data_IF_860750459955
#
_entry.id   IF_860750459955
#
_cell.length_a   1.000
_cell.length_b   1.000
_cell.length_c   1.000
_cell.angle_alpha   90.00
_cell.angle_beta   90.00
_cell.angle_gamma   90.00
#
_symmetry.space_group_name_H-M   'P 1'
#
loop_
_entity.id
_entity.type
_entity.pdbx_description
1 polymer ?
#
# COMPACT_ATOMS: atom_id res chain seq x y z
N UNK A 1 -0.02 -33.81 -1.94
CA UNK A 1 0.75 -32.97 -1.23
C UNK A 1 -0.05 -33.07 -0.22
N UNK A 2 0.63 -34.42 1.07
CA UNK A 2 -0.37 -34.72 1.76
C UNK A 2 0.20 -33.76 3.70
N UNK A 3 -1.10 -33.62 4.45
CA UNK A 3 -0.93 -33.04 5.67
C UNK A 3 -1.73 -33.64 6.24
N UNK A 4 -1.37 -34.83 6.83
CA UNK A 4 -1.55 -36.12 8.18
C UNK A 4 -1.52 -35.10 9.31
N UNK A 5 -2.45 -34.78 10.20
CA UNK A 5 -2.53 -34.56 10.92
C UNK A 5 -2.63 -35.69 12.18
N UNK A 6 -1.50 -35.41 12.98
CA UNK A 6 -1.62 -36.73 13.71
C UNK A 6 -2.19 -35.78 15.26
N UNK A 7 -3.04 -37.17 15.54
CA UNK A 7 -4.01 -37.33 16.90
C UNK A 7 -3.04 -38.19 17.96
N UNK A 8 -3.14 -37.34 19.10
CA UNK A 8 -3.18 -37.85 20.01
C UNK A 8 -3.40 -37.37 21.43
N UNK A 9 -5.07 -37.35 22.17
CA UNK A 9 -5.14 -37.02 23.42
C UNK A 9 -5.80 -38.67 23.70
N UNK A 10 -4.94 -39.31 24.80
CA UNK A 10 -6.23 -40.92 25.04
C UNK A 10 -6.48 -40.31 26.86
N UNK A 11 -7.73 -39.75 26.78
CA UNK A 11 -8.45 -40.12 27.85
C UNK A 11 -8.07 -40.87 28.86
N UNK A 12 -7.79 -41.14 29.94
CA UNK A 12 -8.20 -42.24 31.04
C UNK A 12 -8.92 -41.76 31.44
N UNK A 13 -10.10 -42.67 31.50
CA UNK A 13 -10.95 -42.68 32.54
C UNK A 13 -10.59 -44.05 33.40
N UNK A 14 -10.54 -43.80 34.84
CA UNK A 14 -10.22 -44.60 35.97
C UNK A 14 -11.27 -43.83 37.05
N UNK A 15 -12.28 -44.56 37.72
CA UNK A 15 -13.05 -44.08 38.61
C UNK A 15 -12.92 -45.85 39.36
N UNK A 16 -12.47 -46.17 40.28
CA UNK A 16 -12.27 -47.19 41.49
C UNK A 16 -12.68 -46.66 42.67
N UNK A 17 -13.73 -47.01 43.01
CA UNK A 17 -14.07 -46.93 44.84
C UNK A 17 -13.26 -47.94 45.67
N UNK A 18 -13.04 -48.10 46.23
CA UNK A 18 -12.16 -48.80 47.18
C UNK A 18 -12.24 -48.13 48.34
N UNK A 19 -13.07 -48.54 49.74
CA UNK A 19 -13.37 -48.30 51.19
C UNK A 19 -12.36 -48.91 51.70
N UNK A 20 -12.48 -48.00 52.87
CA UNK A 20 -11.32 -48.23 53.75
C UNK A 20 -10.92 -49.53 54.36
N UNK A 21 -9.81 -50.25 55.15
CA UNK A 21 -9.21 -50.73 56.29
C UNK A 21 -8.17 -50.97 56.69
N UNK A 22 -7.70 -50.86 57.80
CA UNK A 22 -6.34 -51.02 58.73
C UNK A 22 -5.67 -49.99 58.96
N UNK A 23 -6.19 -49.68 60.49
CA UNK A 23 -5.09 -49.25 61.25
C UNK A 23 -3.85 -50.01 61.71
N UNK A 24 -3.03 -49.28 62.55
CA UNK A 24 -1.53 -49.22 62.38
C UNK A 24 -0.88 -47.95 62.68
N UNK A 25 -1.04 -47.59 63.87
CA UNK A 25 0.19 -47.22 64.53
C UNK A 25 1.24 -48.32 64.74
N UNK A 26 2.93 -47.57 64.97
CA UNK A 26 3.20 -46.68 65.85
C UNK A 26 4.35 -45.46 65.11
N UNK A 27 4.60 -44.44 66.17
CA UNK A 27 6.14 -44.34 65.39
C UNK A 27 5.87 -42.40 65.83
N UNK A 28 5.85 -41.98 67.19
CA UNK A 28 6.22 -40.52 67.44
C UNK A 28 8.01 -39.96 66.83
N UNK A 29 7.50 -38.98 65.59
CA UNK A 29 8.74 -38.23 65.06
C UNK A 29 8.50 -37.35 65.51
N UNK A 30 9.49 -36.80 66.27
CA UNK A 30 9.67 -35.34 67.01
C UNK A 30 9.72 -34.46 66.38
N UNK A 31 9.26 -33.11 66.35
CA UNK A 31 9.65 -31.58 66.10
C UNK A 31 10.34 -31.33 64.96
N UNK A 32 9.69 -31.19 64.15
CA UNK A 32 10.49 -30.41 62.66
C UNK A 32 9.27 -29.36 61.89
N UNK A 33 8.74 -28.32 62.38
CA UNK A 33 8.46 -27.45 61.45
C UNK A 33 9.15 -26.79 60.65
N UNK A 34 9.65 -27.42 59.81
CA UNK A 34 10.70 -26.53 58.92
C UNK A 34 10.30 -26.30 57.83
N UNK A 35 9.72 -24.90 57.55
CA UNK A 35 9.10 -24.29 56.22
C UNK A 35 10.17 -24.43 55.41
N UNK A 36 10.49 -25.67 54.39
CA UNK A 36 11.05 -25.57 53.18
C UNK A 36 11.39 -23.91 52.55
N UNK A 37 12.23 -23.35 52.79
CA UNK A 37 13.01 -22.02 52.10
C UNK A 37 12.53 -21.93 50.57
N UNK A 38 12.93 -23.63 50.31
CA UNK A 38 12.97 -23.80 48.59
C UNK A 38 12.29 -23.68 47.90
N UNK A 39 10.88 -24.30 48.41
CA UNK A 39 9.22 -23.94 47.65
C UNK A 39 8.76 -22.56 48.29
N UNK A 40 9.20 -21.43 49.01
CA UNK A 40 9.02 -20.09 48.62
C UNK A 40 9.41 -19.65 47.72
N UNK A 41 10.63 -19.74 47.13
CA UNK A 41 11.54 -18.49 46.60
C UNK A 41 11.47 -19.20 45.41
N UNK A 42 11.34 -20.59 44.71
CA UNK A 42 10.66 -20.67 43.26
C UNK A 42 9.57 -20.34 42.88
N UNK A 43 8.17 -20.28 43.82
CA UNK A 43 7.09 -19.99 43.46
C UNK A 43 7.06 -18.35 43.40
N UNK A 44 7.96 -17.49 44.01
CA UNK A 44 7.85 -15.88 44.02
C UNK A 44 8.96 -15.56 42.21
N UNK A 45 9.79 -16.52 41.92
CA UNK A 45 10.10 -16.29 40.79
C UNK A 45 9.30 -16.78 39.35
N UNK A 46 8.89 -17.89 39.86
CA UNK A 46 7.53 -18.18 38.91
C UNK A 46 6.76 -16.86 38.81
N UNK A 47 6.32 -16.70 40.04
CA UNK A 47 5.72 -15.75 39.45
C UNK A 47 5.60 -13.91 39.14
N UNK A 48 6.72 -13.36 39.21
CA UNK A 48 7.40 -12.56 38.55
C UNK A 48 7.41 -12.91 37.18
N UNK A 49 8.44 -13.66 36.70
CA UNK A 49 8.57 -14.19 35.46
C UNK A 49 6.38 -14.11 34.89
N UNK A 50 5.76 -14.58 34.89
CA UNK A 50 4.68 -14.70 35.10
C UNK A 50 4.03 -13.27 34.68
N UNK A 51 4.52 -12.46 35.70
CA UNK A 51 3.96 -10.90 35.79
C UNK A 51 4.52 -10.26 34.88
N UNK A 52 6.12 -10.46 34.03
CA UNK A 52 6.72 -9.93 33.47
C UNK A 52 6.17 -10.22 31.59
N UNK A 53 5.89 -11.75 31.65
CA UNK A 53 5.67 -12.23 30.33
C UNK A 53 3.87 -11.72 30.21
N UNK A 54 2.89 -11.14 31.18
CA UNK A 54 1.66 -10.80 31.24
C UNK A 54 1.78 -9.39 30.73
N UNK A 55 3.19 -8.47 31.65
CA UNK A 55 3.26 -7.23 30.75
C UNK A 55 3.88 -6.74 29.91
N UNK A 56 4.79 -7.86 29.11
CA UNK A 56 5.39 -7.74 27.88
C UNK A 56 4.02 -8.41 26.59
N UNK A 57 3.13 -9.14 27.33
CA UNK A 57 2.39 -9.56 26.08
C UNK A 57 0.78 -8.34 26.21
N UNK A 58 0.85 -7.62 27.34
CA UNK A 58 -0.16 -6.64 27.30
C UNK A 58 0.74 -5.57 26.64
N UNK A 59 2.11 -5.23 26.38
CA UNK A 59 2.44 -3.94 25.56
C UNK A 59 1.99 -4.50 24.32
N UNK A 60 2.32 -5.78 23.59
CA UNK A 60 2.28 -5.91 22.83
C UNK A 60 1.06 -5.84 22.26
N UNK A 61 -0.42 -6.51 22.70
CA UNK A 61 -1.48 -6.23 22.66
C UNK A 61 -1.90 -4.43 22.14
N UNK A 62 -1.21 -3.93 22.90
CA UNK A 62 -1.42 -2.04 22.83
C UNK A 62 -0.69 -1.53 21.72
N UNK A 63 0.51 -2.04 21.24
CA UNK A 63 1.01 -2.29 20.22
C UNK A 63 -0.33 -1.93 18.81
N UNK A 64 -0.35 -3.67 19.08
CA UNK A 64 -1.35 -4.23 17.47
C UNK A 64 -2.42 -3.45 17.46
N UNK A 65 -2.98 -2.79 18.76
CA UNK A 65 -3.99 -1.61 18.38
C UNK A 65 -3.77 -0.21 18.23
N UNK A 66 -2.66 -0.19 18.32
CA UNK A 66 -2.08 1.22 17.80
C UNK A 66 -1.68 0.98 16.65
N UNK A 67 -1.24 0.19 15.92
CA UNK A 67 -0.85 -0.29 14.75
C UNK A 67 -2.09 -0.24 13.89
N UNK A 68 -3.61 -1.29 14.48
CA UNK A 68 -4.27 -1.32 13.71
C UNK A 68 -5.10 0.40 13.33
N UNK A 69 -5.36 0.94 14.44
CA UNK A 69 -5.81 1.96 14.99
C UNK A 69 -5.38 3.03 13.22
N UNK A 70 -3.43 3.17 13.66
CA UNK A 70 -2.67 3.64 12.53
C UNK A 70 -3.44 3.36 10.88
N UNK A 71 -3.15 2.28 10.70
CA UNK A 71 -3.36 1.62 9.67
C UNK A 71 -4.97 2.00 9.63
N UNK A 72 -6.06 2.23 9.84
CA UNK A 72 -7.38 2.80 9.76
C UNK A 72 -7.47 3.79 9.49
N UNK A 73 -6.76 4.62 9.78
CA UNK A 73 -6.55 6.36 9.95
C UNK A 73 -5.93 6.36 8.90
N UNK A 74 -5.19 5.86 8.34
CA UNK A 74 -4.15 5.97 7.05
C UNK A 74 -5.20 5.75 6.03
N UNK A 75 -5.99 4.83 5.70
CA UNK A 75 -7.12 3.94 4.92
C UNK A 75 -7.48 5.10 4.90
N UNK A 76 -8.58 6.10 6.26
CA UNK A 76 -9.46 7.05 5.77
C UNK A 76 -9.18 7.94 4.87
N UNK A 77 -8.11 8.33 5.71
CA UNK A 77 -7.41 9.46 4.91
C UNK A 77 -6.94 9.16 3.20
N UNK A 78 -6.49 8.38 3.14
CA UNK A 78 -5.99 7.55 1.42
C UNK A 78 -7.68 7.81 0.29
N UNK A 79 -8.33 7.35 1.32
CA UNK A 79 -9.56 6.93 0.77
C UNK A 79 -10.72 8.17 0.76
N UNK A 80 -10.61 9.09 1.18
CA UNK A 80 -10.90 10.52 1.35
C UNK A 80 -9.92 11.44 0.24
N UNK A 81 -8.96 11.02 0.44
CA UNK A 81 -8.14 11.64 -0.82
C UNK A 81 -8.46 11.32 -2.14
N UNK A 82 -8.88 9.97 -2.59
CA UNK A 82 -9.17 9.21 -3.83
C UNK A 82 -10.59 9.71 -4.03
N UNK A 83 -11.64 10.06 -3.50
CA UNK A 83 -13.25 9.97 -3.50
C UNK A 83 -12.84 11.95 -3.96
N UNK A 84 -12.04 12.37 -3.56
CA UNK A 84 -11.45 14.00 -3.80
C UNK A 84 -10.31 14.37 -5.05
N UNK A 85 -10.12 12.98 -5.42
CA UNK A 85 -8.73 13.50 -6.65
C UNK A 85 -7.91 14.23 -6.06
N UNK A 86 -7.45 14.00 -5.23
CA UNK A 86 -6.29 15.06 -4.13
C UNK A 86 -5.05 14.51 -4.59
N UNK A 87 -4.48 14.49 -5.69
CA UNK A 87 -3.22 15.25 -5.79
C UNK A 87 -2.81 14.34 -6.82
N UNK A 88 -2.66 13.30 -7.38
CA UNK A 88 -1.92 12.44 -8.39
C UNK A 88 -3.08 12.82 -9.69
N UNK A 89 -4.00 12.35 -9.21
CA UNK A 89 -5.07 12.50 -10.04
C UNK A 89 -5.16 14.00 -10.55
N UNK A 90 -5.22 15.08 -10.19
CA UNK A 90 -5.34 16.66 -10.25
C UNK A 90 -3.93 16.66 -11.21
N UNK A 91 -3.18 16.42 -10.82
CA UNK A 91 -1.96 16.47 -11.37
C UNK A 91 -1.90 15.95 -12.98
N UNK A 92 -2.59 14.57 -13.10
CA UNK A 92 -2.66 13.74 -14.59
C UNK A 92 -3.41 14.38 -15.09
N UNK A 93 -4.81 14.93 -14.49
CA UNK A 93 -5.80 15.25 -15.17
C UNK A 93 -5.54 16.91 -15.87
N UNK A 94 -4.98 17.88 -15.27
CA UNK A 94 -3.92 18.93 -15.52
C UNK A 94 -2.74 18.61 -16.77
N UNK A 95 -2.27 17.54 -16.98
CA UNK A 95 -1.32 17.25 -17.76
C UNK A 95 -2.15 17.16 -19.12
N UNK A 96 -3.16 16.08 -18.87
CA UNK A 96 -4.16 15.95 -19.92
C UNK A 96 -4.70 16.70 -20.50
N UNK A 97 -5.36 17.96 -19.85
CA UNK A 97 -5.93 19.19 -19.94
C UNK A 97 -4.71 19.71 -21.05
N UNK A 98 -3.62 20.36 -20.65
CA UNK A 98 -2.53 20.94 -21.36
C UNK A 98 -1.89 20.11 -22.93
N UNK A 99 -1.67 18.67 -22.81
CA UNK A 99 -2.09 18.19 -23.90
C UNK A 99 -2.96 18.25 -24.75
N UNK A 100 -3.89 17.98 -24.63
CA UNK A 100 -5.07 18.23 -25.43
C UNK A 100 -5.55 18.99 -26.05
N UNK A 101 -5.38 20.48 -25.17
CA UNK A 101 -5.25 22.24 -25.76
C UNK A 101 -4.47 21.81 -26.88
N UNK A 102 -3.16 21.37 -26.52
CA UNK A 102 -1.55 21.94 -27.69
C UNK A 102 -2.01 21.04 -28.58
N UNK A 103 -2.50 19.76 -28.75
CA UNK A 103 -2.85 18.85 -29.44
C UNK A 103 -4.02 20.08 -30.60
N UNK A 104 -5.04 19.96 -30.11
CA UNK A 104 -6.18 20.78 -30.50
C UNK A 104 -6.12 22.17 -31.41
N UNK A 105 -4.91 22.84 -30.58
CA UNK A 105 -4.63 23.97 -31.01
C UNK A 105 -3.54 23.27 -32.56
N UNK A 106 -2.74 22.46 -32.43
CA UNK A 106 -1.99 21.73 -33.55
C UNK A 106 -2.85 21.50 -35.07
N UNK A 107 -4.17 20.87 -34.84
CA UNK A 107 -4.84 20.24 -35.65
C UNK A 107 -6.31 21.77 -36.32
N UNK A 108 -5.97 22.46 -35.45
CA UNK A 108 -6.40 23.75 -36.16
C UNK A 108 -5.93 24.40 -36.91
N UNK A 109 -5.02 24.98 -36.49
CA UNK A 109 -4.06 25.41 -37.35
C UNK A 109 -3.85 24.86 -38.53
N UNK A 110 -3.70 22.71 -38.84
CA UNK A 110 -3.39 21.91 -39.58
C UNK A 110 -4.38 22.25 -40.54
N UNK A 111 -5.66 22.23 -39.94
CA UNK A 111 -7.06 22.59 -40.92
C UNK A 111 -7.66 23.77 -41.09
N UNK A 112 -7.04 25.15 -40.82
CA UNK A 112 -6.65 26.36 -41.37
C UNK A 112 -5.80 26.28 -42.46
N UNK A 113 -4.99 25.65 -42.63
CA UNK A 113 -3.77 25.85 -44.04
C UNK A 113 -4.81 24.53 -44.96
N UNK A 114 -4.99 23.46 -44.96
CA UNK A 114 -5.91 23.20 -45.74
C UNK A 114 -6.93 24.03 -46.40
N UNK A 115 -7.72 24.26 -45.62
CA UNK A 115 -8.94 25.16 -45.85
C UNK A 115 -8.31 26.68 -46.69
N UNK A 116 -7.65 27.40 -46.47
CA UNK A 116 -7.18 28.16 -46.91
C UNK A 116 -6.21 27.81 -48.28
N UNK A 117 -5.81 26.49 -48.36
CA UNK A 117 -4.93 26.19 -49.82
C UNK A 117 -6.75 25.67 -50.46
N UNK A 118 -7.33 24.74 -50.26
CA UNK A 118 -8.22 25.14 -51.30
C UNK A 118 -9.28 25.60 -51.62
N UNK A 119 -9.16 26.89 -50.78
CA UNK A 119 -10.17 28.28 -51.09
C UNK A 119 -9.40 28.64 -52.06
N UNK A 120 -7.67 29.11 -51.97
CA UNK A 120 -7.66 29.93 -52.82
C UNK A 120 -7.21 28.78 -54.12
N UNK A 121 -7.25 27.89 -54.17
CA UNK A 121 -7.12 27.01 -55.51
C UNK A 121 -5.77 26.35 -55.29
N UNK A 122 -4.99 26.58 -53.88
CA UNK A 122 -3.29 26.69 -54.10
C UNK A 122 -2.73 25.01 -53.97
N UNK A 123 -1.99 24.71 -55.03
CA UNK A 123 -1.23 23.62 -54.80
C UNK A 123 -0.92 23.24 -53.50
N UNK A 124 -1.13 21.99 -52.89
CA UNK A 124 -0.83 21.69 -51.41
C UNK A 124 0.28 20.79 -51.58
N UNK A 125 0.81 19.88 -52.49
CA UNK A 125 2.39 19.52 -53.04
C UNK A 125 3.22 19.80 -54.07
N UNK A 126 4.40 20.59 -54.16
CA UNK A 126 5.30 20.15 -54.86
C UNK A 126 6.15 19.54 -55.26
N UNK A 127 7.07 19.31 -56.76
CA UNK A 127 7.59 18.17 -57.27
C UNK A 127 8.60 17.64 -55.87
N UNK A 128 8.32 17.98 -54.49
CA UNK A 128 8.94 17.33 -53.72
C UNK A 128 8.04 16.95 -52.53
N UNK A 129 8.61 15.81 -51.65
CA UNK A 129 7.63 15.69 -50.19
C UNK A 129 8.39 15.51 -49.34
N UNK A 130 9.25 15.98 -49.35
CA UNK A 130 9.94 15.85 -48.30
C UNK A 130 10.29 17.46 -47.50
N UNK A 131 10.11 17.43 -46.11
CA UNK A 131 10.56 18.51 -45.62
C UNK A 131 11.89 19.01 -45.52
N UNK A 132 11.75 20.34 -45.80
CA UNK A 132 13.15 21.32 -46.17
C UNK A 132 13.54 21.20 -47.33
N UNK A 133 13.26 20.61 -48.44
CA UNK A 133 13.50 20.29 -49.61
C UNK A 133 13.13 22.10 -50.57
N UNK A 134 13.58 22.27 -51.48
CA UNK A 134 13.17 23.07 -52.50
C UNK A 134 11.79 22.34 -53.31
N UNK A 135 10.77 23.28 -53.86
CA UNK A 135 9.54 22.89 -54.10
C UNK A 135 8.78 21.60 -53.28
N UNK A 136 9.08 21.62 -52.15
CA UNK A 136 8.63 21.07 -51.17
C UNK A 136 6.41 21.06 -51.12
N UNK A 137 5.87 22.17 -51.93
CA UNK A 137 4.30 22.64 -51.98
C UNK A 137 4.20 23.60 -50.78
N UNK A 138 2.97 24.32 -51.03
CA UNK A 138 2.66 25.19 -50.29
C UNK A 138 2.23 25.04 -48.67
N UNK A 139 1.50 23.50 -48.86
CA UNK A 139 1.16 22.92 -46.83
C UNK A 139 2.63 22.76 -46.27
N UNK A 140 3.56 22.27 -46.83
CA UNK A 140 4.97 21.97 -46.13
C UNK A 140 5.60 23.38 -46.25
N UNK A 141 5.51 24.11 -46.83
CA UNK A 141 5.72 25.21 -46.53
C UNK A 141 5.30 26.43 -45.53
N UNK A 142 4.21 26.39 -45.49
CA UNK A 142 3.10 26.44 -44.26
C UNK A 142 3.52 25.87 -42.97
N UNK A 143 3.32 24.52 -43.16
CA UNK A 143 3.25 23.83 -41.78
C UNK A 143 4.92 24.19 -41.59
N UNK A 144 6.32 24.51 -42.24
CA UNK A 144 7.21 24.80 -41.49
C UNK A 144 7.36 26.32 -41.52
N UNK A 145 6.64 27.28 -41.73
CA UNK A 145 6.60 28.64 -40.95
C UNK A 145 5.77 28.94 -39.48
N UNK A 146 4.40 27.91 -39.26
CA UNK A 146 4.24 27.78 -38.37
C UNK A 146 5.34 27.11 -37.53
N UNK A 147 6.07 25.98 -37.54
CA UNK A 147 6.39 25.70 -36.69
C UNK A 147 7.68 26.50 -36.32
N UNK A 148 8.21 27.57 -36.92
CA UNK A 148 8.93 28.55 -36.28
C UNK A 148 8.47 29.81 -35.57
N UNK A 149 7.18 30.28 -35.58
CA UNK A 149 6.11 30.97 -34.62
C UNK A 149 5.81 30.54 -34.12
N UNK A 150 5.30 29.13 -33.84
CA UNK A 150 4.62 28.38 -32.88
C UNK A 150 5.54 28.23 -31.77
N UNK A 151 5.43 29.38 -30.80
CA UNK A 151 6.20 28.91 -29.28
C UNK A 151 5.39 27.76 -28.85
N UNK A 152 4.97 26.36 -29.32
CA UNK A 152 3.82 25.19 -28.75
C UNK A 152 4.54 24.99 -27.49
N UNK A 153 6.12 25.35 -26.89
CA UNK A 153 6.94 25.48 -25.93
C UNK A 153 6.96 26.32 -24.96
N UNK A 154 5.42 26.46 -24.76
CA UNK A 154 5.66 27.72 -23.06
C UNK A 154 4.59 26.61 -22.22
N UNK A 155 5.29 25.56 -21.80
CA UNK A 155 5.06 25.85 -20.61
C UNK A 155 6.33 24.82 -19.63
N UNK A 156 7.39 24.94 -20.33
CA UNK A 156 8.57 24.78 -19.17
C UNK A 156 8.87 26.26 -18.25
N UNK A 157 8.48 26.31 -17.09
CA UNK A 157 9.15 26.92 -15.83
C UNK A 157 8.10 28.21 -16.12
N UNK A 158 7.03 28.45 -14.83
CA UNK A 158 6.79 29.33 -13.95
C UNK A 158 5.85 28.43 -12.81
N UNK A 159 6.31 28.28 -11.99
CA UNK A 159 5.70 27.90 -10.28
C UNK A 159 6.11 25.99 -9.89
#
# INVERSE_FOLDING_TARGET
MNNTNPKHLIANQGRCWGGASGATTPGAIKGGGGINQNLTLTTSDEARERVATRATQGQKRRSRARDHRRAANSWIGVSYRLKNFNRIDKQLLKQIGEEKWRWTAILERMMSIVFFLAGNNLLFRGSSETLYTPNNGNFLGLVKLLGKLDDVDVNEEKV
#
